data_IF_164821156401
#
_entry.id   IF_164821156401
#
_cell.length_a   1.000
_cell.length_b   1.000
_cell.length_c   1.000
_cell.angle_alpha   90.00
_cell.angle_beta   90.00
_cell.angle_gamma   90.00
#
_symmetry.space_group_name_H-M   'P 1'
#
loop_
_entity.id
_entity.type
_entity.pdbx_description
1 polymer ?
#
# COMPACT_ATOMS: atom_id res chain seq x y z
N UNK A 1 -14.70 7.25 -4.12
CA UNK A 1 -15.47 6.94 -2.96
C UNK A 1 -16.93 6.42 -3.61
N UNK A 2 -17.69 7.03 -3.74
CA UNK A 2 -18.82 6.59 -4.09
C UNK A 2 -18.93 5.11 -4.72
N UNK A 3 -17.91 5.38 -6.30
CA UNK A 3 -18.07 3.85 -7.32
C UNK A 3 -17.67 2.90 -6.33
N UNK A 4 -16.32 2.94 -5.48
CA UNK A 4 -15.80 2.16 -4.77
C UNK A 4 -16.63 1.37 -3.61
N UNK A 5 -17.34 2.22 -3.13
CA UNK A 5 -18.56 1.65 -1.96
C UNK A 5 -19.49 0.76 -2.59
N UNK A 6 -19.68 1.30 -4.28
CA UNK A 6 -20.97 0.95 -4.61
C UNK A 6 -20.52 -0.65 -5.31
N UNK A 7 -18.95 -0.51 -5.59
CA UNK A 7 -18.89 -1.89 -6.58
C UNK A 7 -18.20 -3.05 -4.82
N UNK A 8 -18.22 -2.08 -3.91
CA UNK A 8 -17.94 -3.15 -2.62
C UNK A 8 -18.87 -3.88 -2.16
N UNK A 9 -19.88 -2.94 -1.92
CA UNK A 9 -21.72 -3.47 -1.27
C UNK A 9 -21.82 -4.67 -2.75
N UNK A 10 -21.44 -4.84 -3.85
CA UNK A 10 -22.16 -6.01 -4.83
C UNK A 10 -21.09 -6.64 -4.77
N UNK A 11 -20.27 -6.64 -4.61
CA UNK A 11 -19.29 -8.17 -4.49
C UNK A 11 -19.65 -8.62 -3.12
N UNK A 12 -20.21 -8.12 -1.98
CA UNK A 12 -20.63 -8.14 -0.81
C UNK A 12 -21.53 -9.22 -0.64
N UNK A 13 -22.44 -8.78 -1.85
CA UNK A 13 -23.76 -9.85 -1.95
C UNK A 13 -23.82 -11.04 -2.66
N UNK A 14 -22.65 -10.75 -3.52
CA UNK A 14 -22.33 -12.53 -3.97
C UNK A 14 -21.43 -13.45 -3.07
N UNK A 15 -20.41 -12.76 -2.02
CA UNK A 15 -19.73 -13.75 -1.38
C UNK A 15 -20.91 -13.83 0.24
N UNK A 16 -22.38 -14.10 -0.27
CA UNK A 16 -23.25 -14.65 0.67
C UNK A 16 -22.45 -16.16 1.47
N UNK A 17 -21.36 -17.15 0.58
CA UNK A 17 -21.61 -18.44 0.96
C UNK A 17 -19.81 -19.13 1.25
N UNK A 18 -19.22 -17.89 0.94
CA UNK A 18 -17.34 -17.86 1.07
C UNK A 18 -16.93 -17.51 2.15
N UNK A 19 -16.20 -18.19 2.90
CA UNK A 19 -15.46 -18.27 4.17
C UNK A 19 -14.21 -16.93 4.27
N UNK A 20 -14.38 -16.85 5.21
CA UNK A 20 -13.20 -15.49 5.86
C UNK A 20 -11.84 -15.34 5.07
N UNK A 21 -11.10 -16.15 4.40
CA UNK A 21 -10.57 -16.17 3.61
C UNK A 21 -10.54 -15.11 2.88
N UNK A 22 -11.63 -14.79 1.70
CA UNK A 22 -12.47 -14.18 1.26
C UNK A 22 -12.01 -13.26 1.69
N UNK A 23 -13.34 -12.87 2.28
CA UNK A 23 -13.34 -11.29 3.45
C UNK A 23 -11.99 -10.62 3.42
N UNK A 24 -10.86 -11.46 4.14
CA UNK A 24 -9.45 -10.94 4.20
C UNK A 24 -8.73 -10.30 2.51
N UNK A 25 -8.55 -11.35 1.52
CA UNK A 25 -8.34 -10.86 0.28
C UNK A 25 -9.01 -9.80 -0.35
N UNK A 26 -10.38 -9.40 0.00
CA UNK A 26 -11.31 -8.47 -0.01
C UNK A 26 -10.94 -7.10 0.11
N UNK A 27 -10.61 -7.27 1.86
CA UNK A 27 -10.37 -6.46 2.11
C UNK A 27 -9.33 -5.31 2.09
N UNK A 28 -7.84 -6.44 1.78
CA UNK A 28 -6.70 -6.04 1.48
C UNK A 28 -6.77 -5.26 -0.31
N UNK A 29 -7.46 -6.10 -1.08
CA UNK A 29 -7.54 -5.35 -2.18
C UNK A 29 -8.37 -3.92 -2.27
N UNK A 30 -9.94 -3.78 -1.58
CA UNK A 30 -9.64 -2.10 -1.39
C UNK A 30 -9.01 -1.58 -0.48
N UNK A 31 -8.37 -1.94 0.69
CA UNK A 31 -7.46 -0.77 1.50
C UNK A 31 -6.75 -0.63 -0.31
N UNK A 32 -5.73 -1.69 -0.75
CA UNK A 32 -4.75 -1.31 -1.21
C UNK A 32 -5.34 -0.06 -2.04
N UNK A 33 -6.12 -0.29 -3.02
CA UNK A 33 -7.13 0.81 -4.02
C UNK A 33 -6.76 1.94 -2.91
N UNK A 34 -7.75 2.18 -1.86
CA UNK A 34 -7.72 3.68 -1.26
C UNK A 34 -6.65 3.87 -1.16
N UNK A 35 -5.94 3.33 -0.74
CA UNK A 35 -4.63 4.09 0.05
C UNK A 35 -3.90 4.36 -1.79
N UNK A 36 -4.07 3.93 -2.40
CA UNK A 36 -3.31 4.29 -4.04
C UNK A 36 -3.96 5.40 -4.47
N UNK A 37 -5.44 5.25 -4.40
CA UNK A 37 -6.30 6.25 -5.00
C UNK A 37 -6.36 7.43 -3.66
N UNK A 38 -6.34 7.69 -2.36
CA UNK A 38 -5.72 8.86 -1.66
C UNK A 38 -4.26 9.48 -1.88
N UNK A 39 -2.84 8.35 -1.95
CA UNK A 39 -2.04 8.57 -1.55
C UNK A 39 -1.53 9.08 -3.17
N UNK A 40 -2.01 8.91 -3.96
CA UNK A 40 -1.68 8.88 -5.34
C UNK A 40 -2.63 9.83 -6.48
N UNK A 41 -4.11 10.33 -6.09
CA UNK A 41 -4.95 10.46 -7.10
C UNK A 41 -4.65 9.47 -8.26
N UNK A 42 -4.49 8.30 -8.28
CA UNK A 42 -4.70 7.29 -9.68
C UNK A 42 -5.68 6.35 -9.33
N UNK A 43 -6.44 5.94 -9.90
CA UNK A 43 -6.69 4.62 -9.40
C UNK A 43 -6.26 3.35 -9.90
N UNK A 44 -6.06 2.11 -8.98
CA UNK A 44 -5.19 1.02 -9.08
C UNK A 44 -5.61 0.17 -10.48
N UNK A 45 -6.74 0.11 -11.12
CA UNK A 45 -6.96 -0.14 -12.60
C UNK A 45 -6.08 -0.17 -13.71
N UNK A 46 -4.96 0.71 -13.31
CA UNK A 46 -3.91 0.90 -14.46
C UNK A 46 -2.77 -0.13 -14.24
N UNK A 47 -2.48 -0.46 -13.12
CA UNK A 47 -2.09 -1.48 -12.77
C UNK A 47 -2.12 -3.40 -12.67
N UNK A 48 -1.51 -4.24 -13.30
CA UNK A 48 -1.91 -5.37 -14.07
C UNK A 48 -2.10 -6.30 -12.61
N UNK A 49 -3.35 -6.83 -12.79
CA UNK A 49 -4.11 -7.71 -11.83
C UNK A 49 -2.91 -9.46 -11.50
N UNK A 50 -1.97 -9.67 -12.34
CA UNK A 50 -1.16 -10.25 -11.52
C UNK A 50 -0.06 -9.86 -10.33
N UNK A 51 0.35 -8.64 -10.85
CA UNK A 51 1.04 -7.54 -10.01
C UNK A 51 0.42 -7.00 -8.75
N UNK A 52 -0.70 -6.70 -8.87
CA UNK A 52 -1.38 -6.75 -7.35
C UNK A 52 -1.67 -8.22 -6.71
N UNK A 53 -1.57 -9.02 -7.08
CA UNK A 53 -1.67 -10.27 -6.40
C UNK A 53 -0.54 -10.93 -5.89
N UNK A 54 0.36 -10.85 -6.55
CA UNK A 54 1.78 -10.70 -6.48
C UNK A 54 2.60 -9.83 -5.11
N UNK A 55 1.83 -8.56 -5.27
CA UNK A 55 2.14 -7.69 -4.01
C UNK A 55 1.34 -8.03 -2.75
N UNK A 56 -0.22 -8.31 -2.74
CA UNK A 56 -0.77 -8.88 -2.06
C UNK A 56 0.09 -10.52 -1.30
N UNK A 57 0.85 -11.24 -2.13
CA UNK A 57 0.89 -12.50 -1.49
C UNK A 57 2.46 -12.10 -0.87
N UNK A 58 2.83 -11.10 -1.42
CA UNK A 58 4.51 -10.51 -1.09
C UNK A 58 3.91 -10.41 0.45
N UNK A 59 3.13 -9.18 0.79
CA UNK A 59 2.61 -9.09 2.21
C UNK A 59 2.35 -10.40 2.78
N UNK A 60 1.54 -11.09 2.52
CA UNK A 60 0.76 -11.89 3.51
C UNK A 60 2.20 -12.81 4.10
N UNK A 61 2.98 -13.20 3.03
CA UNK A 61 4.07 -13.92 3.61
C UNK A 61 5.07 -13.16 4.44
N UNK A 62 4.97 -11.72 4.42
CA UNK A 62 5.75 -10.59 5.34
C UNK A 62 5.22 -10.74 5.99
N UNK A 63 3.46 -11.00 6.48
CA UNK A 63 3.17 -10.70 7.93
C UNK A 63 3.06 -11.86 8.62
N UNK A 64 3.03 -13.11 7.61
CA UNK A 64 3.68 -14.72 8.57
C UNK A 64 4.67 -14.30 9.29
N UNK A 65 6.01 -14.01 8.41
CA UNK A 65 6.92 -13.80 8.81
C UNK A 65 7.06 -12.91 9.85
N UNK A 66 6.92 -11.60 10.15
CA UNK A 66 6.81 -10.80 11.13
C UNK A 66 6.11 -11.63 12.42
N UNK A 67 4.68 -11.90 12.33
CA UNK A 67 4.26 -12.85 13.40
C UNK A 67 5.05 -14.09 14.06
N UNK A 68 5.69 -15.07 13.09
CA UNK A 68 6.51 -15.51 13.64
C UNK A 68 7.81 -15.03 14.64
N UNK A 69 8.51 -13.75 14.20
CA UNK A 69 9.20 -13.52 15.02
C UNK A 69 9.04 -12.57 16.34
N UNK A 70 7.30 -12.09 16.15
CA UNK A 70 6.57 -11.58 17.47
C UNK A 70 6.83 -12.70 18.68
N UNK A 71 6.04 -13.64 18.18
CA UNK A 71 6.36 -14.76 18.97
C UNK A 71 6.94 -15.39 19.38
N UNK A 72 8.21 -15.67 18.70
CA UNK A 72 9.34 -15.90 19.09
C UNK A 72 10.29 -15.68 19.38
N UNK A 73 10.49 -14.53 20.87
CA UNK A 73 11.37 -13.55 20.99
C UNK A 73 12.88 -13.81 21.23
N UNK A 74 13.40 -15.30 20.78
CA UNK A 74 14.84 -15.55 20.35
C UNK A 74 15.34 -15.40 18.88
N UNK A 75 14.15 -15.01 18.38
CA UNK A 75 14.59 -14.14 16.66
C UNK A 75 14.48 -12.92 16.91
N UNK A 76 14.88 -12.19 17.94
CA UNK A 76 15.23 -10.82 17.84
C UNK A 76 16.79 -10.81 17.32
N UNK A 77 17.18 -12.01 17.57
CA UNK A 77 18.99 -11.76 16.97
C UNK A 77 19.00 -12.05 15.57
N UNK A 78 19.55 -10.71 15.00
CA UNK A 78 19.49 -10.41 14.03
C UNK A 78 20.34 -11.76 13.13
N UNK A 79 21.76 -12.00 13.65
CA UNK A 79 22.22 -12.90 13.16
C UNK A 79 21.72 -14.32 13.03
N UNK A 80 20.83 -14.53 13.82
CA UNK A 80 19.84 -15.89 13.93
C UNK A 80 18.64 -16.13 12.54
N UNK A 81 18.65 -14.64 12.60
CA UNK A 81 17.45 -14.51 11.28
C UNK A 81 18.42 -14.66 10.30
N UNK A 82 19.37 -14.08 9.69
CA UNK A 82 20.13 -13.78 8.71
C UNK A 82 20.61 -15.20 8.04
N UNK A 83 20.88 -16.26 9.35
CA UNK A 83 21.41 -17.22 8.75
C UNK A 83 19.72 -18.22 9.06
N UNK A 84 18.56 -18.01 8.74
CA UNK A 84 17.01 -18.65 8.55
C UNK A 84 17.00 -18.53 7.32
N UNK A 85 16.14 -19.64 6.51
CA UNK A 85 15.67 -19.73 5.39
C UNK A 85 14.91 -18.43 5.42
N UNK A 86 14.20 -18.13 6.32
CA UNK A 86 12.81 -17.22 5.93
C UNK A 86 13.64 -15.45 6.12
N UNK A 87 14.59 -15.69 6.27
CA UNK A 87 15.29 -14.21 5.70
C UNK A 87 15.60 -14.01 4.27
N UNK A 88 15.92 -15.18 3.29
CA UNK A 88 15.48 -15.00 1.98
C UNK A 88 14.68 -14.75 1.21
N UNK A 89 13.56 -15.38 2.23
CA UNK A 89 11.65 -15.13 1.60
C UNK A 89 11.29 -13.73 2.03
N UNK A 90 11.99 -12.86 3.00
CA UNK A 90 11.39 -11.58 3.29
C UNK A 90 12.16 -10.73 2.44
N UNK A 91 13.37 -10.70 2.04
CA UNK A 91 14.01 -9.96 1.26
C UNK A 91 13.13 -9.95 -0.07
N UNK A 92 12.88 -11.02 -0.79
CA UNK A 92 12.14 -11.32 -1.94
C UNK A 92 11.21 -10.93 -1.64
N UNK A 93 10.36 -10.90 -0.75
CA UNK A 93 8.92 -10.09 -0.52
C UNK A 93 9.01 -8.71 -0.38
N UNK A 94 10.38 -8.28 0.06
CA UNK A 94 10.27 -6.67 0.21
C UNK A 94 11.05 -6.58 -0.86
N UNK A 95 11.56 -7.26 -1.86
CA UNK A 95 12.14 -6.47 -2.98
C UNK A 95 11.06 -6.59 -4.31
N UNK A 96 9.77 -7.35 -3.91
CA UNK A 96 8.20 -6.80 -4.87
C UNK A 96 7.59 -5.62 -4.38
N UNK A 97 7.94 -5.39 -2.89
CA UNK A 97 6.80 -4.13 -2.43
C UNK A 97 7.82 -3.27 -2.87
N UNK A 98 8.93 -2.93 -2.64
CA UNK A 98 9.63 -1.70 -3.25
C UNK A 98 9.76 -1.08 -4.24
N UNK A 99 10.06 -2.46 -5.79
CA UNK A 99 9.61 -2.37 -6.74
C UNK A 99 7.98 -1.76 -7.32
N UNK A 100 7.02 -2.44 -6.30
CA UNK A 100 5.56 -2.08 -6.53
C UNK A 100 5.49 -0.64 -5.72
N UNK A 101 5.88 -0.18 -5.29
CA UNK A 101 6.16 1.67 -4.37
C UNK A 101 6.80 2.19 -5.21
N UNK A 102 8.31 1.52 -5.87
CA UNK A 102 8.63 2.58 -7.09
C UNK A 102 7.67 2.99 -8.05
N UNK A 103 7.17 2.18 -8.75
CA UNK A 103 6.04 2.20 -10.08
C UNK A 103 4.96 3.18 -9.37
N UNK A 104 4.35 3.06 -8.40
CA UNK A 104 3.55 4.14 -8.17
C UNK A 104 4.24 5.27 -7.85
N UNK A 105 5.41 5.14 -7.11
CA UNK A 105 6.20 7.08 -7.43
C UNK A 105 6.28 7.20 -8.33
N UNK A 106 6.89 6.52 -9.58
CA UNK A 106 7.45 6.90 -10.53
C UNK A 106 5.49 7.16 -11.66
N UNK A 107 4.66 6.53 -11.29
CA UNK A 107 3.53 6.82 -12.23
C UNK A 107 2.55 7.98 -11.69
N UNK A 108 3.00 8.49 -10.14
CA UNK A 108 2.50 9.62 -9.58
C UNK A 108 3.46 11.02 -10.29
N UNK A 109 4.90 10.59 -10.25
CA UNK A 109 5.76 12.03 -10.94
C UNK A 109 4.86 12.27 -12.40
N UNK A 110 4.59 11.16 -13.03
CA UNK A 110 4.33 11.25 -14.90
C UNK A 110 3.01 12.06 -14.24
N UNK A 111 2.07 11.54 -13.68
CA UNK A 111 0.64 12.00 -13.72
C UNK A 111 0.77 13.77 -13.25
N UNK A 112 1.70 13.83 -12.03
CA UNK A 112 2.01 15.25 -11.87
C UNK A 112 2.39 16.40 -13.06
N UNK A 113 3.36 15.90 -13.83
CA UNK A 113 3.59 16.52 -14.85
C UNK A 113 3.06 16.93 -15.70
N UNK A 114 2.19 15.71 -16.35
CA UNK A 114 0.96 15.91 -17.16
C UNK A 114 -0.32 16.71 -16.55
N UNK A 115 -0.53 16.71 -15.13
CA UNK A 115 -1.47 18.30 -14.89
C UNK A 115 -0.83 19.29 -14.55
N UNK A 116 0.54 19.91 -15.02
CA UNK A 116 1.23 20.68 -14.38
C UNK A 116 1.43 21.48 -12.89
N UNK A 117 1.42 20.67 -11.85
CA UNK A 117 2.53 21.03 -10.78
C UNK A 117 0.94 21.07 -9.42
N UNK A 118 0.04 20.63 -9.74
CA UNK A 118 -1.64 21.30 -9.41
C UNK A 118 -1.60 21.12 -8.01
N UNK A 119 -0.90 19.37 -7.56
CA UNK A 119 -1.25 18.93 -6.35
C UNK A 119 -0.09 19.29 -5.45
N UNK A 120 1.04 19.45 -6.10
CA UNK A 120 2.28 20.05 -4.76
C UNK A 120 2.22 21.62 -4.74
N UNK A 121 1.83 22.74 -5.59
CA UNK A 121 1.74 23.34 -5.14
C UNK A 121 0.45 23.87 -3.69
N UNK A 122 -0.38 22.78 -3.31
CA UNK A 122 -1.29 22.59 -1.76
C UNK A 122 -0.59 22.92 -0.69
N UNK A 123 1.16 22.33 -0.81
CA UNK A 123 2.02 22.18 0.19
C UNK A 123 2.50 23.24 0.24
N UNK A 124 3.06 23.96 -0.58
CA UNK A 124 3.72 25.35 -0.79
C UNK A 124 2.72 26.27 -0.21
N UNK A 125 1.53 26.15 -0.26
CA UNK A 125 0.67 27.68 -0.39
C UNK A 125 0.36 27.62 1.37
N UNK A 126 0.20 26.11 2.35
CA UNK A 126 0.33 25.74 3.38
C UNK A 126 1.92 26.23 3.92
N UNK A 127 2.83 25.99 3.68
CA UNK A 127 3.84 26.66 4.46
C UNK A 127 4.13 27.93 3.88
N UNK A 128 3.69 28.93 3.19
CA UNK A 128 3.82 30.14 2.83
C UNK A 128 2.48 31.12 3.67
N UNK A 129 1.86 30.18 4.11
CA UNK A 129 0.35 30.85 5.43
C UNK A 129 1.06 30.76 6.46
N UNK A 130 1.86 29.93 7.34
CA UNK A 130 2.68 29.90 8.22
C UNK A 130 3.28 30.91 8.65
N UNK A 131 3.89 31.29 7.74
CA UNK A 131 5.12 32.31 7.39
C UNK A 131 4.11 33.63 8.04
N UNK A 132 3.36 34.14 7.43
CA UNK A 132 2.41 35.02 7.85
C UNK A 132 1.73 35.14 9.07
N UNK A 133 1.69 33.88 9.40
CA UNK A 133 0.75 34.32 10.77
C UNK A 133 1.80 34.55 12.36
N UNK A 134 3.17 34.72 11.89
CA UNK A 134 4.32 34.78 12.56
C UNK A 134 4.85 35.97 13.27
N UNK A 135 4.04 36.78 12.13
CA UNK A 135 4.36 38.89 12.41
C UNK A 135 3.57 39.26 13.36
N UNK A 136 2.47 38.47 13.85
CA UNK A 136 1.57 39.36 14.59
C UNK A 136 1.45 38.41 15.71
N UNK A 137 2.07 37.91 16.56
CA UNK A 137 2.07 37.81 18.69
C UNK A 137 3.13 38.51 18.87
#
# INVERSE_FOLDING_TARGET
MVEESNHMTKSLKDMEDSTVQDLQSFFSYHTLNIICETSMGTSLQNIDVAEQERYRNAIHVLTEILFHKIVRLWYHSEIVFWFSSKYKEQVKCLKILHSFTEKIIAERKRYHESTGGRYLNFENTAEDNDMIGSTYI
#
